data_IF_017261449884
#
_entry.id   IF_017261449884
#
_cell.length_a   1.000
_cell.length_b   1.000
_cell.length_c   1.000
_cell.angle_alpha   90.00
_cell.angle_beta   90.00
_cell.angle_gamma   90.00
#
_symmetry.space_group_name_H-M   'P 1'
#
loop_
_entity.id
_entity.type
_entity.pdbx_description
1 polymer ?
#
# COMPACT_ATOMS: atom_id res chain seq x y z
N UNK A 1 -1.79 5.78 -14.30
CA UNK A 1 -0.89 4.62 -14.81
C UNK A 1 0.19 5.36 -15.29
N UNK A 2 0.96 6.44 -15.70
CA UNK A 2 1.97 6.77 -16.08
C UNK A 2 2.75 7.16 -14.95
N UNK A 3 2.27 7.94 -14.08
CA UNK A 3 3.52 8.15 -13.14
C UNK A 3 3.38 7.02 -11.97
N UNK A 4 2.47 5.58 -11.97
CA UNK A 4 2.85 4.52 -10.96
C UNK A 4 4.69 3.60 -12.16
N UNK A 5 4.10 3.95 -13.31
CA UNK A 5 5.30 3.29 -13.90
C UNK A 5 6.85 4.61 -13.73
N UNK A 6 6.84 5.73 -13.88
CA UNK A 6 7.67 6.44 -13.89
C UNK A 6 8.29 6.61 -11.89
N UNK A 7 7.25 6.31 -10.78
CA UNK A 7 7.51 5.92 -9.63
C UNK A 7 8.62 4.52 -9.29
N UNK A 8 9.82 4.83 -9.32
CA UNK A 8 10.52 3.22 -9.23
C UNK A 8 10.69 2.72 -8.20
N UNK A 9 11.30 1.80 -7.89
CA UNK A 9 10.79 1.06 -6.36
C UNK A 9 11.33 0.84 -5.09
N UNK A 10 12.34 2.38 -5.29
CA UNK A 10 12.94 3.31 -4.26
C UNK A 10 11.95 3.96 -2.91
N UNK A 11 12.62 3.28 -1.59
CA UNK A 11 11.72 3.84 -0.31
C UNK A 11 12.24 5.73 -0.40
N UNK A 12 11.18 6.21 -1.20
CA UNK A 12 11.86 7.69 -0.98
C UNK A 12 9.96 8.42 -0.51
N UNK A 13 10.27 9.10 0.36
CA UNK A 13 9.54 10.20 1.05
C UNK A 13 8.52 10.65 0.10
N UNK A 14 8.62 11.24 -1.13
CA UNK A 14 8.02 11.87 -2.09
C UNK A 14 6.79 11.19 -2.51
N UNK A 15 7.72 9.66 -4.25
CA UNK A 15 7.01 8.91 -4.46
C UNK A 15 5.97 7.89 -3.28
N UNK A 16 6.07 8.07 -2.09
CA UNK A 16 5.45 7.39 -0.98
C UNK A 16 4.19 7.84 -0.61
N UNK A 17 4.25 9.34 -0.34
CA UNK A 17 2.94 9.93 -0.36
C UNK A 17 2.30 10.85 -1.57
N UNK A 18 3.09 10.05 -2.82
CA UNK A 18 1.93 10.10 -3.95
C UNK A 18 1.27 8.87 -3.95
N UNK A 19 1.50 7.99 -3.83
CA UNK A 19 1.07 6.57 -3.88
C UNK A 19 0.04 6.45 -2.64
N UNK A 20 0.17 6.51 -1.35
CA UNK A 20 -1.25 6.76 -0.54
C UNK A 20 -1.95 7.98 -0.75
N UNK A 21 -1.80 9.44 -1.44
CA UNK A 21 -3.02 9.99 -2.42
C UNK A 21 -3.80 9.38 -3.67
N UNK A 22 -2.80 8.59 -4.01
CA UNK A 22 -3.53 7.64 -5.29
C UNK A 22 -4.26 6.84 -4.31
N UNK A 23 -4.65 6.36 -3.63
CA UNK A 23 -4.85 5.42 -2.80
C UNK A 23 -6.13 5.93 -1.97
N UNK A 24 -5.87 7.02 -1.58
CA UNK A 24 -6.70 7.58 -0.56
C UNK A 24 -8.47 8.21 -1.14
N UNK A 25 -7.73 9.03 -2.68
CA UNK A 25 -9.19 9.41 -3.08
C UNK A 25 -10.02 8.27 -3.35
N UNK A 26 -9.92 6.87 -4.08
CA UNK A 26 -10.74 6.09 -4.56
C UNK A 26 -10.94 5.68 -3.25
N UNK A 27 -10.80 5.52 -2.13
CA UNK A 27 -11.18 4.96 -0.79
C UNK A 27 -12.07 5.86 -0.57
N UNK A 28 -11.87 7.48 -0.41
CA UNK A 28 -13.12 8.88 0.08
C UNK A 28 -14.30 8.09 -1.67
N UNK A 29 -13.85 8.17 -2.61
CA UNK A 29 -14.89 7.86 -3.83
C UNK A 29 -15.91 6.65 -2.82
N UNK A 30 -15.02 6.03 -2.80
CA UNK A 30 -15.95 4.60 -2.20
C UNK A 30 -16.62 4.79 -1.09
N UNK A 31 -16.69 5.68 0.15
CA UNK A 31 -16.97 5.71 1.30
C UNK A 31 -18.04 6.27 0.76
N UNK A 32 -17.98 7.30 -0.27
CA UNK A 32 -19.28 8.34 -0.56
C UNK A 32 -20.46 7.31 -1.39
N UNK A 33 -20.40 6.35 -1.76
CA UNK A 33 -20.98 5.38 -2.40
C UNK A 33 -22.36 5.83 -2.48
N UNK A 34 -22.60 6.03 -1.02
CA UNK A 34 -24.12 6.11 -1.45
C UNK A 34 -24.69 7.31 -1.27
N UNK A 35 -24.08 8.26 -1.47
CA UNK A 35 -24.51 9.71 -1.46
C UNK A 35 -24.27 9.96 -3.65
N UNK A 36 -23.24 9.13 -4.05
CA UNK A 36 -23.11 9.26 -5.68
C UNK A 36 -24.18 8.15 -6.38
N UNK A 37 -24.68 6.84 -5.80
CA UNK A 37 -25.62 6.36 -6.32
C UNK A 37 -27.08 7.07 -5.66
N UNK A 38 -27.58 8.13 -4.93
CA UNK A 38 -28.41 8.77 -4.87
C UNK A 38 -28.80 9.91 -5.87
N UNK A 39 -27.29 10.35 -6.39
CA UNK A 39 -27.23 11.59 -7.67
C UNK A 39 -27.42 10.77 -8.63
N UNK A 40 -27.17 9.73 -9.00
CA UNK A 40 -27.49 8.89 -9.95
C UNK A 40 -29.21 8.56 -10.45
N UNK A 41 -29.93 8.58 -9.68
CA UNK A 41 -31.31 7.80 -9.26
C UNK A 41 -32.22 8.26 -10.47
N UNK A 42 -31.88 9.54 -11.14
CA UNK A 42 -32.77 10.07 -12.56
C UNK A 42 -32.32 9.47 -13.77
N UNK A 43 -31.50 8.47 -13.73
CA UNK A 43 -30.59 7.78 -14.85
C UNK A 43 -31.37 6.27 -14.95
N UNK A 44 -31.42 5.57 -16.50
CA UNK A 44 -32.24 4.62 -16.79
C UNK A 44 -30.80 3.29 -16.26
N UNK A 45 -29.71 3.97 -16.80
CA UNK A 45 -28.63 3.09 -16.40
C UNK A 45 -27.87 3.13 -14.75
N UNK A 46 -28.83 3.44 -13.85
CA UNK A 46 -27.74 4.06 -12.53
C UNK A 46 -26.86 2.44 -12.02
N UNK A 47 -27.83 1.15 -12.11
CA UNK A 47 -26.95 -0.05 -11.98
C UNK A 47 -25.48 -0.22 -12.81
N UNK A 48 -25.70 -0.21 -13.92
CA UNK A 48 -23.96 -0.18 -14.56
C UNK A 48 -23.45 1.09 -14.41
N UNK A 49 -23.83 2.33 -14.33
CA UNK A 49 -22.56 3.70 -13.81
C UNK A 49 -22.74 3.29 -12.25
N UNK A 50 -23.46 2.49 -11.50
CA UNK A 50 -22.70 2.46 -9.95
C UNK A 50 -21.78 0.78 -10.00
N UNK A 51 -21.87 0.25 -10.90
CA UNK A 51 -21.08 -0.92 -11.07
C UNK A 51 -19.95 -0.55 -11.37
N UNK A 52 -19.75 0.45 -12.60
CA UNK A 52 -18.58 0.93 -13.18
C UNK A 52 -17.37 1.57 -12.56
N UNK A 53 -18.33 2.64 -11.48
CA UNK A 53 -18.31 3.45 -10.10
C UNK A 53 -17.19 2.55 -9.00
N UNK A 54 -18.27 1.23 -8.56
CA UNK A 54 -17.58 0.50 -7.36
C UNK A 54 -16.23 -0.11 -8.15
N UNK A 55 -16.08 -0.65 -9.30
CA UNK A 55 -15.09 -1.45 -9.57
C UNK A 55 -14.13 -0.94 -10.25
N UNK A 56 -14.45 0.83 -11.09
CA UNK A 56 -13.36 1.38 -11.33
C UNK A 56 -12.37 1.78 -9.83
N UNK A 57 -12.90 2.66 -9.23
CA UNK A 57 -12.15 3.18 -7.43
C UNK A 57 -11.47 1.71 -6.98
N UNK A 58 -12.34 0.35 -7.09
CA UNK A 58 -12.10 -0.92 -6.31
C UNK A 58 -10.25 -1.14 -6.96
N UNK A 59 -10.34 -0.89 -8.54
CA UNK A 59 -9.31 -1.84 -8.92
C UNK A 59 -8.16 -0.64 -8.55
N UNK A 60 -8.39 0.99 -8.74
CA UNK A 60 -7.75 1.90 -8.50
C UNK A 60 -6.99 1.70 -7.02
N UNK A 61 -8.00 1.65 -6.01
CA UNK A 61 -7.07 0.84 -4.51
C UNK A 61 -6.30 -0.41 -4.51
N UNK A 62 -6.93 -1.13 -5.29
CA UNK A 62 -5.96 -2.52 -5.66
C UNK A 62 -4.64 -2.16 -6.05
N UNK A 63 -4.30 -1.21 -7.31
CA UNK A 63 -3.14 -0.97 -7.93
C UNK A 63 -2.48 -0.21 -6.78
N UNK A 64 -2.86 0.81 -6.27
CA UNK A 64 -2.22 1.60 -5.09
C UNK A 64 -1.51 0.49 -3.91
N UNK A 65 -2.32 -0.32 -3.45
CA UNK A 65 -1.88 -1.26 -2.57
C UNK A 65 -0.55 -2.56 -3.04
N UNK A 66 -0.72 -2.97 -4.32
CA UNK A 66 0.30 -3.60 -5.00
C UNK A 66 1.41 -2.41 -5.33
N UNK A 67 1.48 -1.01 -5.52
CA UNK A 67 2.34 -0.30 -5.11
C UNK A 67 2.95 -0.25 -3.98
N UNK A 68 2.37 0.10 -3.10
CA UNK A 68 2.75 -0.03 -1.29
C UNK A 68 3.34 -1.30 -1.02
N UNK A 69 3.23 -2.43 -1.44
CA UNK A 69 3.73 -3.80 -1.34
C UNK A 69 4.90 -3.50 -2.39
N UNK A 70 5.01 -3.42 -3.39
CA UNK A 70 6.72 -3.46 -4.01
C UNK A 70 7.41 -2.75 -3.82
N UNK A 71 7.17 -0.92 -3.01
CA UNK A 71 8.16 -0.40 -2.54
C UNK A 71 8.57 -0.81 -1.33
N UNK A 72 7.89 -1.63 -0.53
CA UNK A 72 8.11 -2.01 0.58
C UNK A 72 7.30 -1.08 1.96
N UNK A 73 6.43 -0.52 1.80
CA UNK A 73 6.15 0.23 2.80
C UNK A 73 4.96 -0.70 3.33
N UNK A 74 4.75 -1.49 3.28
CA UNK A 74 3.29 -2.42 4.16
C UNK A 74 4.58 -3.62 4.92
N UNK A 75 4.05 -3.80 6.16
CA UNK A 75 4.67 -4.51 7.10
C UNK A 75 4.62 -6.26 6.74
N UNK A 76 5.50 -6.66 5.79
CA UNK A 76 4.88 -7.56 5.13
C UNK A 76 6.05 -8.89 5.19
N UNK A 77 7.47 -8.67 5.19
CA UNK A 77 8.18 -9.11 5.25
C UNK A 77 8.69 -9.52 6.87
N UNK A 78 8.98 -10.20 7.37
CA UNK A 78 10.00 -10.65 8.43
C UNK A 78 11.30 -9.63 8.71
N UNK A 79 11.52 -8.61 7.92
CA UNK A 79 12.91 -8.04 7.95
C UNK A 79 12.02 -6.72 8.53
N UNK A 80 10.50 -6.48 8.41
CA UNK A 80 9.76 -5.31 8.80
C UNK A 80 9.90 -5.43 10.67
N UNK A 81 9.60 -7.02 10.91
CA UNK A 81 9.28 -7.21 11.89
C UNK A 81 10.73 -7.39 13.35
N UNK A 82 11.91 -7.34 12.51
CA UNK A 82 13.17 -7.60 13.31
C UNK A 82 13.07 -6.66 14.42
N UNK A 83 12.76 -5.65 15.06
CA UNK A 83 13.02 -4.38 15.78
C UNK A 83 12.39 -5.23 16.85
N UNK A 84 11.44 -6.50 16.76
CA UNK A 84 11.01 -6.74 17.72
C UNK A 84 10.88 -8.35 18.12
N UNK A 85 12.15 -8.88 17.58
CA UNK A 85 12.73 -10.42 17.79
C UNK A 85 13.98 -9.89 18.84
N UNK A 86 13.63 -10.85 19.76
CA UNK A 86 14.93 -10.67 20.62
C UNK A 86 16.18 -10.94 20.31
N UNK A 87 17.10 -10.83 20.55
CA UNK A 87 18.72 -11.06 19.48
C UNK A 87 19.10 -12.58 20.54
N UNK A 88 19.97 -13.46 19.78
CA UNK A 88 19.88 -14.51 20.42
C UNK A 88 20.95 -14.09 21.17
N UNK A 89 21.12 -14.70 22.41
CA UNK A 89 21.77 -14.83 23.48
C UNK A 89 23.17 -15.83 23.35
N UNK A 90 24.17 -15.18 23.35
CA UNK A 90 25.35 -15.90 23.36
C UNK A 90 25.73 -16.94 24.05
N UNK A 91 25.51 -18.30 24.35
CA UNK A 91 25.80 -19.11 25.04
C UNK A 91 27.20 -19.92 25.16
N UNK A 92 27.90 -19.18 24.19
CA UNK A 92 29.54 -20.38 24.48
C UNK A 92 30.34 -19.06 23.98
N UNK A 93 31.60 -18.87 24.92
CA UNK A 93 32.77 -18.02 25.25
C UNK A 93 33.81 -18.80 24.52
N UNK A 94 34.71 -18.40 23.39
CA UNK A 94 36.03 -19.55 23.31
C UNK A 94 37.00 -17.79 23.24
N UNK A 95 37.43 -17.06 24.10
CA UNK A 95 38.99 -16.36 23.76
C UNK A 95 40.05 -17.22 23.90
N UNK A 96 41.10 -16.83 22.63
CA UNK A 96 42.53 -16.66 23.07
C UNK A 96 43.16 -15.87 21.90
N UNK A 97 44.11 -15.13 22.71
CA UNK A 97 45.03 -14.01 21.89
C UNK A 97 45.96 -14.93 21.33
N UNK A 98 47.02 -13.79 20.73
CA UNK A 98 48.61 -14.38 20.85
C UNK A 98 49.34 -14.38 21.70
N UNK A 99 49.84 -15.28 21.91
CA UNK A 99 51.43 -15.38 22.35
C UNK A 99 52.07 -14.80 21.97
N UNK A 100 52.66 -13.62 22.63
CA UNK A 100 53.94 -12.82 22.32
C UNK A 100 54.84 -12.65 23.00
#
# INVERSE_FOLDING_TARGET
LFIMYMAGNTISIFPAMMVCMMGWRPLQALMSLSATLKALESSSRRALQGLVFLVGNGLGLALALYKCQAMGLLPTRPSDWLAFVTPPQRMEFTGGGLIL
#
